data_IF_415368758918
#
_entry.id   IF_415368758918
#
_cell.length_a   1.000
_cell.length_b   1.000
_cell.length_c   1.000
_cell.angle_alpha   90.00
_cell.angle_beta   90.00
_cell.angle_gamma   90.00
#
_symmetry.space_group_name_H-M   'P 1'
#
loop_
_entity.id
_entity.type
_entity.pdbx_description
1 polymer ?
#
# COMPACT_ATOMS: atom_id res chain seq x y z
N UNK A 1 -10.64 40.88 -53.67
CA UNK A 1 -10.01 39.93 -52.99
C UNK A 1 -11.69 39.42 -52.33
N UNK A 2 -11.85 38.51 -52.78
CA UNK A 2 -13.40 37.75 -52.18
C UNK A 2 -12.76 36.69 -50.85
N UNK A 3 -13.10 37.09 -49.60
CA UNK A 3 -13.10 36.29 -48.79
C UNK A 3 -13.99 34.84 -48.76
N UNK A 4 -13.95 33.46 -48.77
CA UNK A 4 -14.67 32.75 -49.00
C UNK A 4 -15.36 33.00 -47.81
N UNK A 5 -16.92 32.70 -48.12
CA UNK A 5 -18.11 32.45 -46.90
C UNK A 5 -18.02 31.31 -46.41
N UNK A 6 -17.37 31.20 -45.51
CA UNK A 6 -17.23 29.86 -45.13
C UNK A 6 -18.65 29.39 -44.02
N UNK A 7 -19.10 28.27 -44.42
CA UNK A 7 -20.09 28.11 -44.10
C UNK A 7 -20.83 27.56 -42.57
N UNK A 8 -21.36 28.03 -41.53
CA UNK A 8 -21.45 28.32 -40.35
C UNK A 8 -21.49 26.50 -39.81
N UNK A 9 -21.73 25.70 -40.61
CA UNK A 9 -21.18 24.09 -40.26
C UNK A 9 -19.72 23.82 -40.89
N UNK A 10 -18.95 24.39 -41.48
CA UNK A 10 -17.96 24.05 -41.69
C UNK A 10 -16.51 24.88 -40.84
N UNK A 11 -17.12 25.98 -40.27
CA UNK A 11 -16.84 26.89 -39.48
C UNK A 11 -16.86 25.94 -37.85
N UNK A 12 -17.58 25.30 -37.94
CA UNK A 12 -18.46 24.65 -36.32
C UNK A 12 -17.07 23.42 -36.25
N UNK A 13 -17.09 22.95 -37.64
CA UNK A 13 -16.50 21.38 -37.89
C UNK A 13 -14.54 21.87 -37.81
N UNK A 14 -14.41 23.20 -38.47
CA UNK A 14 -12.80 23.93 -38.16
C UNK A 14 -12.35 24.10 -37.13
N UNK A 15 -13.63 24.46 -36.24
CA UNK A 15 -13.57 24.72 -34.76
C UNK A 15 -13.09 23.23 -33.97
N UNK A 16 -12.59 22.17 -34.67
CA UNK A 16 -12.22 20.70 -34.45
C UNK A 16 -10.88 21.46 -33.27
N UNK A 17 -10.54 22.06 -33.01
CA UNK A 17 -9.71 23.14 -31.64
C UNK A 17 -10.59 23.31 -30.51
N UNK A 18 -11.64 22.30 -30.82
CA UNK A 18 -12.65 22.58 -29.48
C UNK A 18 -12.23 22.77 -27.76
N UNK A 19 -12.68 23.29 -27.00
CA UNK A 19 -12.20 22.50 -25.65
C UNK A 19 -12.43 21.36 -25.05
N UNK A 20 -13.18 20.60 -25.94
CA UNK A 20 -13.44 18.92 -26.25
C UNK A 20 -12.18 18.13 -27.11
N UNK A 21 -11.90 18.60 -27.83
CA UNK A 21 -10.53 18.76 -28.24
C UNK A 21 -8.90 18.80 -27.70
N UNK A 22 -9.10 19.93 -27.34
CA UNK A 22 -8.17 20.20 -26.01
C UNK A 22 -7.81 19.03 -25.09
N UNK A 23 -9.48 18.76 -24.60
CA UNK A 23 -9.57 17.41 -23.15
C UNK A 23 -9.16 16.60 -23.74
N UNK A 24 -9.61 16.21 -24.61
CA UNK A 24 -9.47 14.88 -25.01
C UNK A 24 -7.74 14.51 -25.69
N UNK A 25 -7.23 15.98 -25.79
CA UNK A 25 -5.42 15.78 -26.20
C UNK A 25 -4.70 16.04 -25.28
N UNK A 26 -5.01 16.47 -24.26
CA UNK A 26 -4.58 16.20 -22.48
C UNK A 26 -5.35 14.97 -21.97
N UNK A 27 -5.86 14.33 -22.35
CA UNK A 27 -6.63 13.02 -21.85
C UNK A 27 -5.70 11.95 -22.32
N UNK A 28 -5.39 12.12 -23.85
CA UNK A 28 -4.75 11.53 -24.36
C UNK A 28 -3.33 11.01 -24.55
N UNK A 29 -2.64 12.13 -23.79
CA UNK A 29 -1.39 13.02 -24.01
C UNK A 29 -1.70 12.18 -21.90
N UNK A 30 -2.49 12.29 -21.43
CA UNK A 30 -2.25 11.67 -20.12
C UNK A 30 -2.49 10.51 -19.94
N UNK A 31 -2.70 9.56 -21.15
CA UNK A 31 -3.16 8.05 -21.67
C UNK A 31 -1.40 7.99 -21.51
N UNK A 32 -0.51 8.93 -22.24
CA UNK A 32 1.05 8.24 -22.72
C UNK A 32 1.35 7.89 -21.34
N UNK A 33 1.82 6.48 -21.78
CA UNK A 33 2.32 5.38 -20.35
C UNK A 33 2.93 5.43 -19.54
N UNK A 34 2.82 6.51 -18.43
CA UNK A 34 3.25 6.58 -17.15
C UNK A 34 3.50 5.11 -16.41
N UNK A 35 4.21 4.97 -14.95
CA UNK A 35 4.64 3.73 -14.81
C UNK A 35 3.22 3.42 -14.09
N UNK A 36 2.97 4.30 -13.75
CA UNK A 36 1.54 3.94 -12.70
C UNK A 36 -0.13 4.14 -13.35
N UNK A 37 0.19 3.95 -14.69
CA UNK A 37 -1.24 3.74 -15.34
C UNK A 37 -1.94 2.48 -15.31
N UNK A 38 -3.09 3.12 -14.94
CA UNK A 38 -4.14 1.61 -14.97
C UNK A 38 -3.84 0.55 -15.79
N UNK A 39 -3.90 -0.63 -15.30
CA UNK A 39 -3.59 -1.31 -15.97
C UNK A 39 -5.04 -2.65 -16.35
N UNK A 40 -4.91 -3.50 -17.27
CA UNK A 40 -5.99 -4.74 -17.16
C UNK A 40 -5.51 -5.65 -15.99
N UNK A 41 -6.45 -6.40 -15.32
CA UNK A 41 -6.23 -7.10 -14.53
C UNK A 41 -6.01 -8.83 -15.53
N UNK A 42 -4.94 -9.66 -14.99
CA UNK A 42 -5.18 -11.16 -15.59
C UNK A 42 -5.82 -11.58 -15.04
N UNK A 43 -6.91 -11.38 -14.83
CA UNK A 43 -8.21 -11.86 -14.46
C UNK A 43 -9.21 -11.33 -14.04
N UNK A 44 -10.67 -11.38 -14.85
CA UNK A 44 -12.25 -10.66 -13.86
C UNK A 44 -12.13 -10.37 -12.78
N UNK A 45 -12.13 -9.17 -11.45
CA UNK A 45 -11.96 -8.85 -10.59
C UNK A 45 -13.26 -9.51 -10.01
N UNK A 46 -13.24 -10.63 -8.70
CA UNK A 46 -14.52 -10.42 -8.19
C UNK A 46 -15.22 -9.60 -7.25
N UNK A 47 -14.12 -8.73 -6.46
CA UNK A 47 -14.07 -7.67 -5.99
C UNK A 47 -13.81 -6.22 -6.13
N UNK A 48 -13.94 -5.12 -6.13
CA UNK A 48 -13.95 -3.98 -6.35
C UNK A 48 -12.71 -3.11 -5.68
N UNK A 49 -12.88 -3.61 -4.16
CA UNK A 49 -12.47 -3.44 -3.01
C UNK A 49 -11.46 -3.99 -2.14
N UNK A 50 -10.34 -4.14 -1.70
CA UNK A 50 -10.06 -5.00 -0.60
C UNK A 50 -9.80 -4.31 0.79
N UNK A 51 -10.09 -4.73 1.86
CA UNK A 51 -10.02 -4.28 3.24
C UNK A 51 -8.86 -5.42 3.83
N UNK A 52 -7.74 -5.28 3.99
CA UNK A 52 -6.81 -6.27 4.71
C UNK A 52 -6.53 -5.49 6.07
N UNK A 53 -6.84 -6.20 7.28
CA UNK A 53 -6.51 -5.52 8.67
C UNK A 53 -5.77 -6.63 9.31
N UNK A 54 -4.15 -6.44 9.19
CA UNK A 54 -3.01 -7.05 10.25
C UNK A 54 -3.22 -6.15 11.66
N UNK A 55 -3.25 -7.13 12.73
CA UNK A 55 -3.56 -7.07 13.97
C UNK A 55 -2.13 -7.10 14.54
N UNK A 56 -1.10 -6.12 14.81
CA UNK A 56 0.05 -5.96 15.46
C UNK A 56 -0.64 -6.07 16.93
N UNK A 57 -0.16 -6.39 17.58
CA UNK A 57 -0.16 -7.17 19.11
C UNK A 57 -1.65 -7.15 19.33
N UNK A 58 -2.68 -7.64 18.18
CA UNK A 58 -3.83 -8.25 18.74
C UNK A 58 -3.76 -9.44 19.64
N UNK A 59 -5.34 -10.18 19.67
CA UNK A 59 -5.52 -11.16 20.48
C UNK A 59 -4.78 -12.41 19.59
N UNK A 60 -4.41 -13.66 20.29
CA UNK A 60 -3.79 -14.83 19.94
C UNK A 60 -4.78 -15.21 19.21
N UNK A 61 -4.34 -16.45 17.92
CA UNK A 61 -4.74 -17.23 17.15
C UNK A 61 -6.23 -18.49 17.82
N UNK A 62 -5.10 -18.68 19.12
CA UNK A 62 -5.69 -19.82 19.77
C UNK A 62 -7.03 -19.31 20.56
N UNK A 63 -7.14 -18.03 20.96
CA UNK A 63 -7.97 -17.21 21.27
C UNK A 63 -9.19 -16.39 21.10
N UNK A 64 -8.87 -16.52 19.43
CA UNK A 64 -9.93 -16.35 18.25
C UNK A 64 -10.95 -17.03 17.64
N UNK A 65 -9.78 -17.53 16.16
CA UNK A 65 -10.73 -18.68 15.53
C UNK A 65 -10.11 -19.71 15.39
N UNK A 66 -9.00 -20.84 16.57
CA UNK A 66 -8.26 -21.72 16.28
C UNK A 66 -7.90 -22.01 17.51
N UNK A 67 -8.98 -22.80 18.59
CA UNK A 67 -8.81 -23.12 19.85
C UNK A 67 -7.90 -24.38 20.03
N UNK A 68 -7.03 -24.58 20.71
CA UNK A 68 -5.78 -25.78 20.93
C UNK A 68 -6.50 -26.45 22.12
N UNK A 69 -7.05 -27.54 22.23
CA UNK A 69 -7.43 -28.29 23.59
C UNK A 69 -6.25 -28.92 24.26
N UNK A 70 -5.09 -29.29 22.96
CA UNK A 70 -3.71 -29.74 23.78
C UNK A 70 -3.63 -28.80 24.44
N UNK A 71 -3.61 -27.69 23.88
CA UNK A 71 -2.06 -26.71 24.88
C UNK A 71 -3.54 -26.12 26.27
N UNK A 72 -4.58 -26.13 26.02
CA UNK A 72 -5.43 -26.27 26.85
C UNK A 72 -5.13 -26.99 28.44
N UNK A 73 -5.09 -28.15 27.79
CA UNK A 73 -4.63 -29.81 28.81
C UNK A 73 -3.43 -29.48 29.65
N UNK A 74 -2.89 -28.77 28.73
CA UNK A 74 -1.15 -28.27 29.38
C UNK A 74 -0.85 -27.58 30.69
N UNK A 75 -2.47 -26.53 30.53
CA UNK A 75 -1.90 -25.05 31.14
C UNK A 75 -1.04 -25.37 32.42
N UNK A 76 -0.02 -24.72 32.94
CA UNK A 76 0.36 -24.42 33.76
C UNK A 76 1.40 -26.03 33.87
N UNK A 77 1.25 -26.75 33.47
CA UNK A 77 2.39 -27.96 32.93
C UNK A 77 3.63 -27.49 32.68
N UNK A 78 4.95 -27.86 33.06
CA UNK A 78 6.25 -27.42 32.26
C UNK A 78 6.31 -27.78 30.85
N UNK A 79 7.09 -26.34 30.42
CA UNK A 79 7.07 -26.73 28.95
C UNK A 79 8.80 -26.62 28.68
N UNK A 80 9.15 -28.27 27.97
CA UNK A 80 10.43 -28.90 27.79
C UNK A 80 10.54 -28.47 25.93
N UNK A 81 9.61 -27.27 25.51
CA UNK A 81 10.00 -26.35 23.97
C UNK A 81 11.33 -26.01 23.88
N UNK A 82 12.22 -26.27 23.22
CA UNK A 82 13.36 -25.33 22.74
C UNK A 82 12.97 -24.33 21.60
N UNK A 83 11.86 -24.55 20.99
CA UNK A 83 11.34 -23.35 20.36
C UNK A 83 11.26 -22.22 21.41
N UNK A 84 11.45 -20.98 21.34
CA UNK A 84 11.45 -19.68 21.93
C UNK A 84 12.64 -18.97 21.65
N UNK A 85 12.56 -17.70 22.57
CA UNK A 85 13.83 -16.97 22.90
C UNK A 85 13.90 -16.90 24.36
N UNK A 86 12.64 -17.32 24.87
CA UNK A 86 13.03 -17.32 26.23
C UNK A 86 13.75 -18.39 27.44
N UNK A 87 14.55 -18.19 28.48
CA UNK A 87 15.28 -18.39 28.99
C UNK A 87 15.00 -18.64 30.41
N UNK A 88 15.12 -20.53 31.26
CA UNK A 88 14.67 -20.64 31.79
C UNK A 88 13.51 -21.22 32.47
N UNK A 89 12.89 -21.26 33.74
CA UNK A 89 11.72 -21.95 33.34
C UNK A 89 10.55 -21.72 32.80
N UNK A 90 10.01 -22.69 31.85
CA UNK A 90 8.76 -22.20 31.26
C UNK A 90 7.47 -23.12 31.00
N UNK A 91 6.48 -22.41 31.36
CA UNK A 91 4.79 -23.41 31.11
C UNK A 91 4.00 -23.24 30.09
N UNK A 92 3.17 -23.98 29.76
CA UNK A 92 2.26 -23.77 28.72
C UNK A 92 1.05 -22.95 29.13
N UNK A 93 0.96 -21.85 28.60
CA UNK A 93 -0.61 -20.81 29.02
C UNK A 93 -2.01 -21.46 27.99
N UNK A 94 -2.66 -22.17 28.65
CA UNK A 94 -3.84 -21.85 27.58
C UNK A 94 -4.82 -20.89 27.58
N UNK A 95 -5.72 -20.89 26.89
CA UNK A 95 -6.75 -20.24 26.25
C UNK A 95 -7.46 -19.67 28.32
N UNK A 96 -8.06 -18.32 28.19
CA UNK A 96 -8.59 -18.50 29.58
C UNK A 96 -10.18 -18.38 28.58
N UNK A 97 -10.38 -17.85 27.21
CA UNK A 97 -12.00 -18.01 26.57
C UNK A 97 -12.78 -19.66 26.32
N UNK A 98 -13.58 -19.90 26.14
CA UNK A 98 -13.82 -20.71 25.50
C UNK A 98 -13.95 -20.54 24.25
N UNK A 99 -14.76 -21.78 23.41
CA UNK A 99 -14.82 -22.00 22.12
C UNK A 99 -15.98 -22.62 21.86
N UNK A 100 -16.72 -22.19 20.56
CA UNK A 100 -18.18 -22.70 20.28
C UNK A 100 -18.18 -22.75 18.56
N UNK A 101 -19.23 -23.54 18.02
CA UNK A 101 -19.22 -23.64 17.06
C UNK A 101 -20.47 -23.13 16.52
N UNK A 102 -20.29 -22.08 15.39
CA UNK A 102 -21.45 -21.05 14.62
C UNK A 102 -21.53 -21.68 13.31
N UNK A 103 -22.24 -20.87 13.16
CA UNK A 103 -22.91 -20.86 11.22
C UNK A 103 -23.51 -22.48 11.39
N UNK A 104 -23.65 -22.76 10.16
CA UNK A 104 -24.07 -23.66 9.54
C UNK A 104 -22.79 -24.70 9.25
N UNK A 105 -21.35 -24.23 8.79
CA UNK A 105 -20.13 -24.36 8.80
C UNK A 105 -19.75 -25.31 9.73
N UNK A 106 -20.13 -24.96 10.78
CA UNK A 106 -19.60 -25.34 12.23
C UNK A 106 -18.43 -24.94 12.62
N UNK A 107 -17.92 -23.41 11.90
CA UNK A 107 -16.60 -22.67 12.02
C UNK A 107 -16.68 -22.35 14.14
N UNK A 108 -15.47 -23.00 14.75
CA UNK A 108 -14.68 -22.53 15.56
C UNK A 108 -14.42 -21.33 16.04
N UNK A 109 -15.21 -20.69 16.62
CA UNK A 109 -14.36 -19.39 17.43
C UNK A 109 -14.69 -18.66 19.06
N UNK A 110 -14.03 -18.57 19.50
CA UNK A 110 -13.82 -18.00 20.76
C UNK A 110 -15.45 -17.26 21.05
N UNK A 111 -15.63 -17.69 22.20
CA UNK A 111 -17.07 -17.34 22.93
C UNK A 111 -16.91 -15.54 23.29
N UNK A 112 -16.20 -14.65 23.53
CA UNK A 112 -15.83 -13.19 23.23
C UNK A 112 -16.52 -12.41 22.21
N UNK A 113 -16.37 -13.40 20.91
CA UNK A 113 -16.93 -12.63 19.82
C UNK A 113 -18.66 -12.35 19.69
N UNK A 114 -19.35 -11.18 19.83
CA UNK A 114 -20.76 -10.83 19.73
C UNK A 114 -20.67 -10.50 18.36
N UNK A 115 -20.36 -9.76 17.52
CA UNK A 115 -21.13 -9.89 16.07
C UNK A 115 -20.59 -10.78 15.18
N UNK A 116 -19.88 -11.05 15.22
CA UNK A 116 -18.86 -12.05 14.17
C UNK A 116 -19.44 -13.43 13.39
N UNK A 117 -20.12 -14.18 14.89
CA UNK A 117 -20.91 -15.50 14.60
C UNK A 117 -22.32 -15.29 13.70
N UNK A 118 -22.64 -13.80 13.57
CA UNK A 118 -24.01 -13.25 12.79
C UNK A 118 -23.69 -13.77 11.12
N UNK A 119 -21.92 -13.26 10.93
CA UNK A 119 -21.65 -13.95 9.78
C UNK A 119 -21.17 -14.60 9.31
N UNK A 120 -20.62 -15.70 10.13
CA UNK A 120 -20.07 -16.72 10.12
C UNK A 120 -19.99 -17.87 9.03
N UNK A 121 -21.37 -17.96 8.02
CA UNK A 121 -21.28 -18.41 7.35
C UNK A 121 -20.79 -17.78 5.65
N UNK A 122 -20.44 -16.78 6.04
CA UNK A 122 -19.50 -15.75 5.05
C UNK A 122 -18.08 -15.89 5.03
N UNK A 123 -17.23 -15.98 6.58
CA UNK A 123 -16.16 -16.10 6.87
C UNK A 123 -15.08 -17.22 6.17
N UNK A 124 -14.34 -17.05 5.33
CA UNK A 124 -13.46 -18.04 5.66
C UNK A 124 -12.11 -18.19 6.49
N UNK A 125 -12.42 -19.15 7.28
CA UNK A 125 -11.06 -19.46 8.24
C UNK A 125 -9.85 -19.76 7.73
N UNK A 126 -8.67 -19.65 7.34
CA UNK A 126 -7.65 -20.10 7.19
C UNK A 126 -6.81 -20.41 8.23
N UNK A 127 -6.46 -21.57 8.49
CA UNK A 127 -5.55 -22.06 9.81
C UNK A 127 -4.40 -22.34 9.26
N UNK A 128 -3.87 -21.47 8.49
CA UNK A 128 -2.82 -22.50 7.54
C UNK A 128 -1.38 -21.15 7.91
N UNK A 129 -1.32 -19.90 8.24
CA UNK A 129 -0.57 -19.01 8.20
C UNK A 129 0.92 -19.50 9.04
N UNK A 130 1.80 -19.35 9.04
CA UNK A 130 3.57 -19.15 9.65
C UNK A 130 4.03 -18.66 9.75
N UNK A 131 4.96 -17.65 10.39
CA UNK A 131 5.78 -17.13 10.17
C UNK A 131 7.16 -17.70 10.75
N UNK A 132 8.38 -17.80 10.29
CA UNK A 132 9.61 -18.27 10.16
C UNK A 132 10.50 -17.70 11.85
N UNK A 133 10.06 -16.33 11.91
CA UNK A 133 10.75 -15.58 12.89
C UNK A 133 9.81 -15.48 14.08
N UNK A 134 10.55 -15.37 14.95
CA UNK A 134 10.44 -15.33 16.49
C UNK A 134 10.47 -13.75 16.74
N UNK A 135 10.96 -12.78 16.31
CA UNK A 135 11.33 -11.44 16.31
C UNK A 135 9.89 -10.37 15.55
N UNK A 136 9.60 -9.84 16.19
CA UNK A 136 8.70 -8.86 15.94
C UNK A 136 8.51 -7.94 14.27
N UNK A 137 9.85 -7.40 14.51
CA UNK A 137 10.32 -6.87 12.83
C UNK A 137 10.64 -7.92 11.77
N UNK A 138 11.22 -9.30 12.22
CA UNK A 138 11.49 -9.85 11.26
C UNK A 138 9.83 -10.75 10.32
N UNK A 139 8.97 -10.76 11.61
CA UNK A 139 7.50 -11.22 11.45
C UNK A 139 6.69 -10.14 10.58
N UNK A 140 6.69 -9.03 10.99
CA UNK A 140 5.91 -7.88 10.24
C UNK A 140 7.00 -7.84 8.41
N UNK A 141 7.45 -8.05 8.35
CA UNK A 141 8.21 -7.90 7.46
C UNK A 141 7.81 -9.22 6.32
N UNK A 142 7.77 -10.15 7.49
CA UNK A 142 7.22 -11.34 6.36
C UNK A 142 5.80 -11.53 6.33
N UNK A 143 4.90 -10.89 6.67
CA UNK A 143 3.53 -10.46 6.45
C UNK A 143 3.66 -9.72 5.15
N UNK A 144 4.34 -8.54 5.30
CA UNK A 144 3.75 -6.83 4.77
C UNK A 144 4.58 -7.86 3.22
N UNK A 145 5.81 -8.11 2.92
CA UNK A 145 6.66 -8.04 1.62
C UNK A 145 7.26 -9.56 1.91
N UNK A 146 6.73 -10.78 2.26
CA UNK A 146 7.15 -11.82 2.13
C UNK A 146 8.62 -12.43 2.28
N UNK A 147 9.25 -11.23 2.98
CA UNK A 147 10.77 -12.01 3.22
C UNK A 147 10.80 -11.49 4.81
N UNK A 148 11.70 -12.09 5.42
CA UNK A 148 12.08 -11.83 6.85
C UNK A 148 13.28 -10.75 7.52
N UNK A 149 14.17 -10.65 5.89
CA UNK A 149 14.79 -9.40 6.22
C UNK A 149 14.37 -7.70 5.98
N UNK A 150 13.39 -7.77 5.48
CA UNK A 150 12.40 -6.59 4.44
C UNK A 150 12.95 -5.73 3.61
N UNK A 151 12.64 -5.06 3.16
CA UNK A 151 12.56 -4.77 1.40
C UNK A 151 12.75 -5.02 0.58
N UNK A 152 11.95 -6.28 0.43
CA UNK A 152 11.19 -6.83 -1.02
C UNK A 152 9.97 -5.94 -0.77
N UNK A 153 9.48 -5.68 -2.12
CA UNK A 153 7.97 -5.29 -2.23
C UNK A 153 7.25 -5.83 -1.31
N UNK A 154 6.68 -4.60 -0.68
CA UNK A 154 5.36 -5.01 0.08
C UNK A 154 4.34 -4.83 -0.80
N UNK A 155 3.05 -5.52 -0.10
CA UNK A 155 2.01 -6.16 -0.93
C UNK A 155 1.04 -4.84 -1.12
N UNK A 156 0.95 -3.51 -0.93
CA UNK A 156 0.81 -2.31 -1.67
C UNK A 156 1.93 -1.93 -3.20
N UNK A 157 3.06 -2.28 -3.03
CA UNK A 157 3.93 -1.91 -3.95
C UNK A 157 3.51 -2.66 -5.28
N UNK A 158 3.31 -4.43 -4.66
CA UNK A 158 2.65 -5.70 -5.75
C UNK A 158 1.26 -4.41 -6.68
N UNK A 159 0.41 -4.37 -6.02
CA UNK A 159 -0.62 -4.21 -6.20
C UNK A 159 -0.46 -2.44 -7.02
N UNK A 160 -0.03 -2.08 -6.77
CA UNK A 160 0.49 -0.61 -7.37
C UNK A 160 1.09 -1.05 -9.07
N UNK A 161 2.14 -2.02 -8.62
CA UNK A 161 2.47 -2.04 -9.48
C UNK A 161 2.26 -3.13 -10.63
N UNK A 162 1.52 -4.16 -10.05
CA UNK A 162 0.34 -4.92 -11.55
C UNK A 162 -0.88 -4.07 -12.03
N UNK A 163 -1.17 -3.43 -11.31
CA UNK A 163 -2.50 -2.65 -11.25
C UNK A 163 -2.57 -1.35 -11.58
N UNK A 164 -1.49 -0.66 -11.80
CA UNK A 164 -1.33 0.47 -11.71
C UNK A 164 -2.20 1.41 -10.61
N UNK A 165 -2.25 2.86 -10.66
CA UNK A 165 -3.05 3.58 -10.01
C UNK A 165 -4.10 4.42 -10.56
N UNK A 166 -5.59 4.36 -9.90
CA UNK A 166 -6.63 4.82 -10.80
C UNK A 166 -6.60 6.37 -10.59
N UNK A 167 -5.55 7.36 -9.33
CA UNK A 167 -5.61 8.34 -9.04
C UNK A 167 -3.84 9.00 -9.75
N UNK A 168 -3.96 9.93 -10.19
CA UNK A 168 -2.84 10.97 -11.03
C UNK A 168 -2.42 11.96 -10.01
N UNK A 169 -3.12 12.15 -8.98
CA UNK A 169 -2.63 13.53 -8.25
C UNK A 169 -2.23 13.00 -6.85
N UNK A 170 -2.51 11.61 -6.77
CA UNK A 170 -1.83 11.02 -5.39
C UNK A 170 -0.85 9.87 -5.62
N UNK A 171 0.15 9.52 -4.67
CA UNK A 171 0.68 8.53 -5.06
C UNK A 171 -0.55 7.15 -4.86
N UNK A 172 0.46 5.89 -5.93
CA UNK A 172 -0.70 4.94 -5.73
C UNK A 172 -0.63 3.75 -4.77
N UNK A 173 0.43 4.16 -3.69
CA UNK A 173 0.41 3.53 -2.48
C UNK A 173 1.02 4.17 -1.52
N UNK A 174 -0.36 4.68 -0.87
CA UNK A 174 -0.30 5.37 0.10
C UNK A 174 -0.22 4.52 1.80
N UNK A 175 0.74 5.25 2.97
CA UNK A 175 0.72 4.49 3.95
C UNK A 175 0.32 5.79 5.03
N UNK A 176 -0.67 5.34 5.85
CA UNK A 176 -1.17 6.26 7.15
C UNK A 176 -1.00 5.68 8.47
N UNK A 177 -0.12 6.31 9.32
CA UNK A 177 -0.05 5.78 10.42
C UNK A 177 -0.21 6.88 11.84
N UNK A 178 -1.10 6.02 12.80
CA UNK A 178 -2.00 7.11 13.54
C UNK A 178 -0.82 7.28 14.49
N UNK A 179 -0.56 6.89 15.73
CA UNK A 179 0.05 6.78 17.00
C UNK A 179 1.66 6.89 16.54
N UNK A 180 2.10 5.60 16.31
CA UNK A 180 3.51 5.45 15.74
C UNK A 180 3.76 4.73 14.79
N UNK A 181 4.65 4.28 13.94
CA UNK A 181 5.15 3.32 13.16
C UNK A 181 5.37 1.91 13.74
N UNK A 182 5.09 0.74 12.90
CA UNK A 182 4.83 -0.69 13.27
C UNK A 182 6.57 -0.64 13.19
N UNK A 183 6.82 -1.67 13.99
CA UNK A 183 7.97 -2.18 14.22
C UNK A 183 8.73 -2.45 12.99
N UNK A 184 10.46 -2.15 12.57
CA UNK A 184 10.68 -2.06 11.48
C UNK A 184 10.59 -1.26 10.79
N UNK A 185 9.69 -0.17 11.35
CA UNK A 185 9.49 1.22 10.45
C UNK A 185 9.07 1.29 9.06
N UNK A 186 9.43 1.73 7.90
CA UNK A 186 8.87 1.87 6.63
C UNK A 186 9.38 1.02 5.48
N UNK A 187 10.39 -0.34 5.93
CA UNK A 187 10.71 -1.16 5.84
C UNK A 187 9.44 -2.79 5.55
N UNK A 188 8.28 -1.90 6.31
CA UNK A 188 7.43 -2.72 6.21
C UNK A 188 6.70 -2.74 4.53
N UNK A 189 6.35 -0.97 4.10
CA UNK A 189 5.92 -1.40 3.04
C UNK A 189 6.88 0.03 1.65
N UNK A 190 8.02 -0.88 1.91
CA UNK A 190 9.10 -0.69 0.48
C UNK A 190 8.79 -1.25 -1.14
N UNK A 191 9.03 -0.58 -1.55
CA UNK A 191 9.26 -1.10 -3.39
C UNK A 191 10.17 -2.33 -3.54
N UNK A 192 11.16 -2.56 -2.41
CA UNK A 192 12.11 -3.28 -2.53
C UNK A 192 12.71 -3.02 -4.17
N UNK A 193 13.11 -4.37 -4.80
CA UNK A 193 13.83 -4.30 -6.22
C UNK A 193 12.49 -3.63 -7.29
N UNK A 194 11.47 -3.18 -7.10
CA UNK A 194 10.90 -2.10 -7.96
C UNK A 194 11.40 -0.95 -8.12
N UNK A 195 10.82 -0.26 -9.30
CA UNK A 195 11.25 0.95 -9.45
C UNK A 195 10.50 1.79 -8.27
N UNK A 196 11.14 2.96 -7.72
CA UNK A 196 10.76 3.56 -6.49
C UNK A 196 9.03 4.58 -6.83
N UNK A 197 8.63 4.65 -8.12
CA UNK A 197 7.33 4.93 -7.92
C UNK A 197 6.06 4.16 -7.14
N UNK A 198 7.01 3.20 -7.27
CA UNK A 198 5.82 1.84 -6.10
C UNK A 198 6.45 1.99 -4.79
N UNK A 199 7.16 2.68 -4.13
CA UNK A 199 7.01 3.16 -2.64
C UNK A 199 5.97 3.35 -2.66
N UNK A 200 6.00 2.75 -1.08
CA UNK A 200 4.62 3.85 -0.05
C UNK A 200 4.92 4.65 0.79
N UNK A 201 4.25 5.96 -0.03
CA UNK A 201 4.67 7.31 0.56
C UNK A 201 3.16 7.63 1.91
N UNK A 202 4.01 7.91 2.74
CA UNK A 202 3.65 8.19 4.40
C UNK A 202 2.72 9.45 4.07
N UNK A 203 1.70 9.39 4.51
CA UNK A 203 1.06 10.71 4.92
C UNK A 203 0.84 10.87 6.42
N UNK A 204 1.32 12.00 6.70
CA UNK A 204 1.09 12.05 8.46
C UNK A 204 -0.36 12.21 8.84
N UNK A 205 -0.79 12.12 9.92
CA UNK A 205 -2.23 12.08 10.65
C UNK A 205 -2.36 13.78 10.66
N UNK A 206 -1.82 14.48 11.48
CA UNK A 206 -1.78 15.92 11.61
C UNK A 206 -0.89 16.56 11.32
N UNK A 207 -0.72 17.93 10.68
CA UNK A 207 -0.09 19.00 10.19
C UNK A 207 -0.09 18.76 8.72
N UNK A 208 0.93 19.41 8.61
CA UNK A 208 1.25 18.96 7.18
C UNK A 208 1.71 17.80 6.60
N UNK A 209 0.97 17.00 5.46
CA UNK A 209 1.08 15.27 5.49
C UNK A 209 2.39 15.62 4.77
N UNK A 210 3.02 15.81 3.93
CA UNK A 210 4.27 15.85 3.90
C UNK A 210 4.75 17.16 3.96
N UNK A 211 6.08 16.56 4.52
CA UNK A 211 7.39 17.81 5.13
C UNK A 211 7.44 18.51 3.97
N UNK A 212 7.51 19.63 4.27
CA UNK A 212 7.78 21.00 3.60
C UNK A 212 6.76 21.19 2.42
N UNK A 213 6.04 20.91 2.23
CA UNK A 213 4.75 21.00 1.44
C UNK A 213 4.58 22.42 0.89
N UNK A 214 4.58 23.44 2.20
CA UNK A 214 4.66 24.99 1.59
C UNK A 214 5.65 25.37 2.11
N UNK A 215 5.75 26.73 0.67
CA UNK A 215 6.51 27.39 0.58
C UNK A 215 6.81 28.60 1.61
N UNK A 216 7.66 28.71 1.42
CA UNK A 216 8.09 30.02 2.76
C UNK A 216 7.51 31.16 2.22
N UNK A 217 7.32 31.90 3.50
CA UNK A 217 5.82 33.07 2.76
C UNK A 217 6.92 34.20 2.28
N UNK A 218 7.64 34.16 1.90
CA UNK A 218 8.78 34.98 0.85
C UNK A 218 8.96 34.78 -0.33
N UNK A 219 8.68 33.46 -0.54
CA UNK A 219 8.66 32.97 -1.75
C UNK A 219 7.10 32.95 -2.43
N UNK A 220 7.56 34.12 -3.77
CA UNK A 220 6.21 33.94 -4.60
C UNK A 220 6.05 32.31 -5.48
N UNK A 221 4.77 31.82 -5.99
CA UNK A 221 4.70 30.75 -7.26
C UNK A 221 5.52 30.77 -8.21
N UNK A 222 5.75 31.76 -8.31
CA UNK A 222 6.96 32.70 -9.70
C UNK A 222 7.94 31.97 -9.65
N UNK A 223 8.70 32.56 -8.37
CA UNK A 223 9.78 32.19 -8.10
C UNK A 223 10.03 30.69 -7.15
N UNK A 224 8.90 30.03 -6.88
CA UNK A 224 9.17 28.45 -6.72
C UNK A 224 9.03 27.81 -8.05
N UNK A 225 8.41 28.41 -9.07
CA UNK A 225 7.93 28.04 -10.43
C UNK A 225 9.69 28.07 -11.32
N UNK A 226 10.18 29.14 -11.22
CA UNK A 226 11.64 29.66 -11.73
C UNK A 226 12.42 28.76 -10.87
N UNK A 227 12.74 28.36 -9.62
CA UNK A 227 13.55 27.41 -9.64
C UNK A 227 13.28 25.78 -9.81
N UNK A 228 12.14 25.64 -9.38
CA UNK A 228 11.74 23.75 -10.26
C UNK A 228 12.35 23.72 -11.51
N UNK A 229 11.97 24.84 -12.30
CA UNK A 229 12.34 24.79 -13.90
C UNK A 229 13.82 24.86 -14.01
N UNK A 230 14.77 25.31 -12.71
CA UNK A 230 15.85 25.43 -13.18
C UNK A 230 16.74 24.15 -12.46
N UNK A 231 16.09 23.41 -11.59
CA UNK A 231 16.04 22.43 -10.87
C UNK A 231 15.94 21.06 -11.72
N UNK A 232 15.20 21.06 -12.60
CA UNK A 232 14.38 20.14 -13.79
C UNK A 232 15.63 20.16 -14.70
N UNK A 233 15.91 21.36 -14.91
CA UNK A 233 17.30 21.52 -16.39
C UNK A 233 18.38 21.07 -15.94
N UNK A 234 18.95 21.26 -14.72
CA UNK A 234 20.09 20.40 -14.10
C UNK A 234 20.03 19.17 -13.87
N UNK A 235 18.87 18.59 -13.42
CA UNK A 235 18.50 17.15 -13.22
C UNK A 235 18.24 16.64 -14.97
N UNK A 236 18.10 17.37 -15.93
CA UNK A 236 17.83 16.07 -17.22
C UNK A 236 18.91 16.21 -17.65
N UNK A 237 19.87 17.43 -17.29
CA UNK A 237 21.40 17.45 -17.86
C UNK A 237 21.79 16.37 -17.56
N UNK A 238 21.87 15.86 -16.24
CA UNK A 238 22.63 14.56 -14.50
C UNK A 238 22.14 14.10 -15.57
N UNK A 239 20.56 13.25 -16.20
CA UNK A 239 20.11 12.09 -16.83
C UNK A 239 20.71 11.98 -18.09
N UNK A 240 20.91 12.70 -19.13
CA UNK A 240 21.76 12.55 -19.86
C UNK A 240 23.13 12.25 -19.96
N UNK A 241 23.86 12.65 -18.74
CA UNK A 241 25.43 12.04 -18.57
C UNK A 241 25.24 10.41 -17.46
N UNK A 242 24.40 10.20 -17.04
CA UNK A 242 24.42 9.01 -16.28
C UNK A 242 23.47 8.20 -16.76
N UNK A 243 23.10 7.77 -18.21
CA UNK A 243 22.03 6.97 -18.19
C UNK A 243 21.68 5.65 -17.86
N UNK A 244 23.26 4.73 -16.43
CA UNK A 244 22.76 4.19 -16.20
C UNK A 244 22.11 4.13 -14.72
N UNK A 245 21.80 5.25 -14.21
CA UNK A 245 21.44 5.72 -12.69
C UNK A 245 19.55 5.58 -12.87
N UNK A 246 18.99 5.17 -12.95
CA UNK A 246 17.80 4.84 -13.61
C UNK A 246 16.87 4.85 -12.18
N UNK A 247 17.44 4.66 -10.99
CA UNK A 247 17.04 5.02 -9.87
C UNK A 247 16.73 6.61 -9.71
N UNK A 248 17.23 6.95 -9.62
CA UNK A 248 17.69 8.27 -9.18
C UNK A 248 16.42 9.20 -10.40
N UNK A 249 16.40 8.68 -11.79
CA UNK A 249 15.10 9.28 -12.27
C UNK A 249 13.64 9.00 -11.37
N UNK A 250 13.62 7.61 -11.44
CA UNK A 250 12.56 7.38 -10.45
C UNK A 250 12.37 7.87 -9.12
N UNK A 251 13.48 8.22 -8.43
CA UNK A 251 13.16 9.19 -7.43
C UNK A 251 12.64 10.53 -7.55
N UNK A 252 13.42 11.20 -8.27
CA UNK A 252 12.85 12.39 -9.10
C UNK A 252 11.28 12.78 -9.38
N UNK A 253 11.09 11.66 -10.28
CA UNK A 253 9.35 11.67 -10.66
C UNK A 253 8.67 11.33 -9.52
N UNK A 254 9.06 10.28 -8.16
CA UNK A 254 8.40 10.52 -7.20
C UNK A 254 8.42 11.71 -6.09
N UNK A 255 9.33 12.47 -6.33
CA UNK A 255 8.87 14.11 -5.50
C UNK A 255 8.00 14.54 -6.28
N UNK A 256 8.11 15.00 -7.57
CA UNK A 256 7.39 15.98 -8.64
C UNK A 256 5.88 15.40 -8.32
N UNK A 257 5.84 14.13 -7.83
CA UNK A 257 4.20 14.05 -7.94
C UNK A 257 3.60 13.91 -6.75
N UNK A 258 4.77 14.58 -5.70
CA UNK A 258 4.48 14.21 -4.49
C UNK A 258 4.12 15.86 -3.45
#
# INVERSE_FOLDING_TARGET
>A
MNIPNLHRRDFLYGLGSSLGALAMTDLLAKETAGPLTPRKPMHAPKAKNVIMLFMEGGPSQMDTFDPKPKLDALHKTESKSTRGLETGFKFYVGSPFKSRKVGQAGLEMSDQWQHLPEVADELCNYRGCTAESLNHPEALFHMNTGSRLGADPALGAWVNYGLGSMNQNLPGYVVMTELALPQGGSRNWSNGFLPGHFQGTRLRPTGSPILDLHAPTHKTREHQRAALDELAFLNQRHAAKHPGHADLATRMESYELA
#
